data_IF_558774982537
#
_entry.id   IF_558774982537
#
_cell.length_a   1.000
_cell.length_b   1.000
_cell.length_c   1.000
_cell.angle_alpha   90.00
_cell.angle_beta   90.00
_cell.angle_gamma   90.00
#
_symmetry.space_group_name_H-M   'P 1'
#
loop_
_entity.id
_entity.type
_entity.pdbx_description
1 polymer ?
#
# COMPACT_ATOMS: atom_id res chain seq x y z
N UNK A 1 33.20 -3.80 8.48
CA UNK A 1 32.48 -3.60 7.69
C UNK A 1 31.29 -3.07 8.37
N UNK A 2 31.43 -1.33 8.40
CA UNK A 2 30.25 -0.28 8.14
C UNK A 2 29.13 -0.51 7.24
N UNK A 3 28.37 -1.52 7.28
CA UNK A 3 27.32 -1.73 6.39
C UNK A 3 26.11 -0.58 7.03
N UNK A 4 25.94 0.40 5.87
CA UNK A 4 24.84 1.65 6.31
C UNK A 4 23.75 0.92 6.42
N UNK A 5 23.37 1.57 7.80
CA UNK A 5 22.16 0.81 8.84
C UNK A 5 20.32 0.96 7.39
N UNK A 6 19.40 -0.07 7.11
CA UNK A 6 18.94 -0.16 6.01
C UNK A 6 17.48 1.15 6.82
N UNK A 7 17.59 1.88 6.20
CA UNK A 7 16.27 3.00 6.49
C UNK A 7 15.39 2.96 5.85
N UNK A 8 13.98 3.48 6.58
CA UNK A 8 12.73 3.03 6.02
C UNK A 8 12.09 4.50 6.32
N UNK A 9 11.34 4.88 5.02
CA UNK A 9 10.45 6.21 5.28
C UNK A 9 9.20 5.75 5.29
N UNK A 10 8.50 6.19 6.01
CA UNK A 10 7.33 5.78 6.80
C UNK A 10 6.04 7.18 6.06
N UNK A 11 5.19 7.12 4.86
CA UNK A 11 4.59 8.66 4.80
C UNK A 11 3.53 8.45 5.17
N UNK A 12 3.13 8.73 6.32
CA UNK A 12 1.51 8.94 6.77
C UNK A 12 0.53 9.76 6.21
N UNK A 13 -0.39 8.98 5.44
CA UNK A 13 -1.26 9.80 4.54
C UNK A 13 -2.46 9.97 5.67
N UNK A 14 -2.77 10.04 6.33
CA UNK A 14 -4.05 10.06 7.17
C UNK A 14 -4.29 11.83 7.66
N UNK A 15 -5.14 12.21 7.65
CA UNK A 15 -5.18 13.52 7.93
C UNK A 15 -5.63 13.40 9.72
N UNK A 16 -4.65 14.59 10.20
CA UNK A 16 -4.15 14.86 11.52
C UNK A 16 -5.42 14.88 12.17
N UNK A 17 -5.35 14.23 13.49
CA UNK A 17 -6.57 13.73 14.28
C UNK A 17 -7.36 12.77 13.13
N UNK A 18 -7.45 12.36 12.92
CA UNK A 18 -8.15 10.75 11.99
C UNK A 18 -7.72 9.61 13.24
N UNK A 19 -8.87 9.04 13.57
CA UNK A 19 -9.01 7.73 15.09
C UNK A 19 -9.01 6.75 13.99
N UNK A 20 -7.05 6.55 13.68
CA UNK A 20 -6.47 5.16 13.28
C UNK A 20 -5.85 4.88 14.25
N UNK A 21 -5.29 3.37 14.15
CA UNK A 21 -4.36 2.93 14.44
C UNK A 21 -2.64 2.34 13.73
N UNK A 22 -3.85 2.43 12.17
CA UNK A 22 -2.87 2.04 11.14
C UNK A 22 -1.25 2.16 11.18
N UNK A 23 -1.09 3.72 11.19
CA UNK A 23 0.27 3.83 11.27
C UNK A 23 1.12 3.09 12.07
N UNK A 24 0.79 3.19 13.57
CA UNK A 24 1.20 2.78 14.71
C UNK A 24 1.48 1.29 14.83
N UNK A 25 0.14 0.35 13.83
CA UNK A 25 0.48 -1.35 13.31
C UNK A 25 1.87 -1.18 12.41
N UNK A 26 2.16 -0.49 11.22
CA UNK A 26 3.01 -0.24 10.42
C UNK A 26 3.93 -0.54 11.47
N UNK A 27 4.47 1.04 12.12
CA UNK A 27 5.51 1.16 12.63
C UNK A 27 6.32 0.03 13.95
N UNK A 28 4.65 -0.98 14.33
CA UNK A 28 4.87 -2.17 15.69
C UNK A 28 5.67 -2.80 14.33
N UNK A 29 5.04 -3.14 12.78
CA UNK A 29 5.69 -4.65 12.31
C UNK A 29 7.40 -4.32 11.67
N UNK A 30 7.64 -2.99 11.34
CA UNK A 30 9.00 -2.37 11.35
C UNK A 30 9.65 -2.49 12.88
N UNK A 31 9.35 -2.70 13.50
CA UNK A 31 10.29 -2.48 15.36
C UNK A 31 10.53 -3.88 15.65
N UNK A 32 9.40 -4.66 15.29
CA UNK A 32 9.65 -6.28 15.47
C UNK A 32 10.05 -7.16 14.52
N UNK A 33 10.29 -6.12 13.62
CA UNK A 33 11.02 -7.25 12.06
C UNK A 33 12.29 -7.70 12.35
N UNK A 34 12.54 -8.58 12.10
CA UNK A 34 14.21 -9.08 11.88
C UNK A 34 14.75 -8.62 11.18
N UNK A 35 14.78 -7.97 10.29
CA UNK A 35 15.66 -7.17 9.40
C UNK A 35 15.96 -6.26 10.38
N UNK A 36 16.21 -5.44 11.30
CA UNK A 36 16.64 -4.61 11.96
C UNK A 36 16.78 -3.36 11.12
N UNK A 37 15.73 -2.73 10.58
CA UNK A 37 15.96 -1.79 10.43
C UNK A 37 15.27 0.01 10.86
N UNK A 38 16.06 0.72 10.84
CA UNK A 38 15.55 2.13 11.17
C UNK A 38 14.40 2.73 10.58
N UNK A 39 13.42 3.27 11.10
CA UNK A 39 12.38 3.89 10.60
C UNK A 39 12.20 5.70 10.86
N UNK A 40 11.30 5.99 9.75
CA UNK A 40 10.89 7.30 10.47
C UNK A 40 9.76 7.58 9.77
N UNK A 41 8.90 8.07 10.54
CA UNK A 41 7.34 8.46 10.35
C UNK A 41 7.70 9.88 9.81
N UNK A 42 6.73 10.06 8.39
CA UNK A 42 6.56 12.00 8.24
C UNK A 42 5.10 11.60 7.66
N UNK A 43 4.96 12.50 8.40
CA UNK A 43 2.85 12.93 7.74
C UNK A 43 3.33 13.94 6.77
N UNK A 44 2.43 13.83 5.76
CA UNK A 44 2.22 14.00 4.16
C UNK A 44 2.11 15.41 4.02
N UNK A 45 2.02 15.67 4.94
CA UNK A 45 1.80 17.41 5.09
C UNK A 45 3.27 18.31 5.33
N UNK A 46 4.26 17.57 5.56
CA UNK A 46 5.83 17.32 5.73
C UNK A 46 6.63 17.23 5.27
N UNK A 47 6.14 16.23 4.62
CA UNK A 47 7.20 15.34 3.14
C UNK A 47 7.59 16.45 2.22
N UNK A 48 8.85 15.79 2.09
CA UNK A 48 9.71 16.96 0.50
C UNK A 48 10.68 15.56 -0.01
N UNK A 49 10.22 15.64 -1.25
CA UNK A 49 11.05 14.55 -2.51
C UNK A 49 12.22 14.66 -1.71
N UNK A 50 13.31 15.59 -1.67
CA UNK A 50 14.76 15.23 -0.77
C UNK A 50 14.66 14.54 0.17
N UNK A 51 14.21 14.27 1.13
CA UNK A 51 13.73 13.40 2.43
C UNK A 51 14.43 12.01 2.09
N UNK A 52 13.73 11.84 0.56
CA UNK A 52 14.04 10.42 0.38
C UNK A 52 15.99 9.63 -0.09
N UNK A 53 15.98 10.93 -0.07
CA UNK A 53 17.93 10.23 0.02
C UNK A 53 18.63 9.71 0.77
N UNK A 54 18.22 9.59 1.73
CA UNK A 54 19.02 9.08 2.68
C UNK A 54 18.26 7.44 3.28
N UNK A 55 17.23 6.98 2.32
CA UNK A 55 16.56 6.25 2.86
C UNK A 55 16.50 5.10 1.72
N UNK A 56 16.24 3.85 2.25
CA UNK A 56 16.74 2.34 1.47
C UNK A 56 15.48 1.72 0.89
N UNK A 57 14.28 2.84 1.83
CA UNK A 57 12.79 2.12 1.06
C UNK A 57 11.41 3.09 1.79
N UNK A 58 10.54 3.06 1.17
CA UNK A 58 9.59 3.91 1.36
C UNK A 58 8.08 3.56 1.30
N UNK A 59 7.50 3.58 2.66
CA UNK A 59 6.10 2.97 2.78
C UNK A 59 5.21 3.79 2.15
N UNK A 60 4.38 4.08 1.25
CA UNK A 60 3.23 5.07 1.25
C UNK A 60 1.95 4.35 2.17
N UNK A 61 0.93 4.68 2.90
CA UNK A 61 0.37 4.55 4.51
C UNK A 61 -1.23 4.66 3.35
N UNK A 62 -1.82 3.53 3.51
CA UNK A 62 -3.51 4.31 3.51
C UNK A 62 -3.74 5.94 3.86
N UNK A 63 -5.59 5.97 3.39
CA UNK A 63 -5.78 7.23 3.91
C UNK A 63 -7.11 6.79 4.34
N UNK A 64 -8.04 8.00 5.04
CA UNK A 64 -9.83 7.95 5.30
C UNK A 64 -9.83 8.99 3.78
N UNK A 65 -8.85 9.70 2.97
CA UNK A 65 -9.00 10.48 1.81
C UNK A 65 -9.50 9.23 0.70
N UNK A 66 -9.99 10.27 -0.43
CA UNK A 66 -10.03 9.45 -1.71
C UNK A 66 -9.09 10.22 -2.96
N UNK A 67 -8.10 9.25 -3.19
CA UNK A 67 -7.35 9.87 -5.25
C UNK A 67 -8.67 10.53 -6.22
N UNK A 68 -9.72 9.24 -6.32
CA UNK A 68 -10.76 10.13 -7.00
C UNK A 68 -11.18 11.43 -6.87
N UNK A 69 -11.14 11.56 -5.55
CA UNK A 69 -11.45 13.47 -5.41
C UNK A 69 -10.72 14.64 -5.63
N UNK A 70 -9.24 13.77 -6.36
CA UNK A 70 -8.25 15.04 -7.32
C UNK A 70 -9.20 15.54 -8.60
N UNK A 71 -10.17 15.28 -8.97
CA UNK A 71 -10.38 15.15 -10.33
C UNK A 71 -11.36 16.41 -10.39
N UNK A 72 -11.97 17.06 -8.92
CA UNK A 72 -12.98 17.70 -8.78
C UNK A 72 -12.13 18.65 -7.62
N UNK A 73 -11.20 17.91 -6.74
CA UNK A 73 -10.48 19.05 -5.45
C UNK A 73 -9.49 19.07 -6.12
N UNK A 74 -8.84 20.40 -6.66
CA UNK A 74 -7.54 20.63 -6.62
C UNK A 74 -7.24 21.08 -5.47
N UNK A 75 -7.66 21.51 -4.30
CA UNK A 75 -6.88 22.17 -3.10
C UNK A 75 -6.38 21.07 -2.60
N UNK A 76 -7.05 19.56 -2.13
CA UNK A 76 -6.57 18.34 -2.38
C UNK A 76 -5.91 17.56 -2.65
N UNK A 77 -5.62 18.06 -3.83
CA UNK A 77 -4.51 17.06 -5.08
C UNK A 77 -3.28 17.96 -4.64
N UNK A 78 -3.23 19.43 -4.57
CA UNK A 78 -2.30 20.07 -4.35
C UNK A 78 -1.18 19.28 -3.12
N UNK A 79 -1.66 18.96 -1.88
CA UNK A 79 -1.50 18.33 -1.04
C UNK A 79 -0.60 17.09 -1.00
N UNK A 80 -0.68 16.57 -2.07
CA UNK A 80 -0.34 15.24 -2.51
C UNK A 80 0.82 15.26 -3.42
N UNK A 81 1.01 16.87 -4.19
CA UNK A 81 1.61 16.74 -5.54
C UNK A 81 3.26 16.44 -5.36
N UNK A 82 3.69 16.71 -4.13
CA UNK A 82 5.20 15.98 -3.81
C UNK A 82 5.27 14.52 -3.85
N UNK A 83 4.54 13.92 -3.23
CA UNK A 83 4.42 12.27 -3.49
C UNK A 83 3.60 11.93 -4.66
N UNK A 84 3.14 12.39 -5.92
CA UNK A 84 2.85 12.20 -7.13
C UNK A 84 4.59 12.47 -8.08
N UNK A 85 4.98 13.06 -7.88
CA UNK A 85 6.41 13.80 -8.11
C UNK A 85 7.41 12.34 -7.06
N UNK A 86 7.25 12.71 -6.53
CA UNK A 86 8.44 11.29 -6.10
C UNK A 86 8.32 9.76 -6.54
N UNK A 87 6.72 9.65 -7.21
CA UNK A 87 6.20 8.18 -7.94
C UNK A 87 6.74 8.22 -8.87
N UNK A 88 6.31 9.84 -9.51
CA UNK A 88 7.31 9.42 -11.04
C UNK A 88 8.39 9.33 -11.57
N UNK A 89 9.25 10.24 -10.44
CA UNK A 89 10.85 10.43 -10.50
C UNK A 89 11.50 9.31 -10.34
N UNK A 90 11.42 9.00 -9.25
CA UNK A 90 11.78 7.85 -8.17
C UNK A 90 11.83 6.75 -9.23
N UNK A 91 13.78 6.50 -9.53
CA UNK A 91 13.46 5.20 -10.29
C UNK A 91 14.59 4.47 -9.61
N UNK A 92 15.17 4.65 -7.89
CA UNK A 92 16.09 4.10 -7.51
C UNK A 92 15.71 3.47 -6.38
N UNK A 93 14.77 4.27 -5.32
CA UNK A 93 14.71 3.62 -4.35
C UNK A 93 13.01 2.65 -4.05
N UNK A 94 13.24 1.71 -3.81
CA UNK A 94 11.91 0.73 -3.16
C UNK A 94 10.62 1.34 -2.58
N UNK A 95 9.57 1.36 -3.42
CA UNK A 95 8.60 1.99 -3.07
C UNK A 95 7.53 0.66 -2.30
N UNK A 96 6.77 0.73 -1.22
CA UNK A 96 5.47 -0.18 -1.32
C UNK A 96 4.16 0.76 -0.71
N UNK A 97 3.33 0.47 -1.77
CA UNK A 97 2.22 1.47 -1.49
C UNK A 97 0.95 0.70 -1.42
N UNK A 98 0.12 1.44 -0.10
CA UNK A 98 -0.76 0.64 1.08
C UNK A 98 -1.94 1.56 0.38
N UNK A 99 -3.64 0.72 -0.30
CA UNK A 99 -4.23 1.33 -0.21
C UNK A 99 -4.63 2.92 -0.82
N UNK A 100 -4.60 3.85 -0.09
CA UNK A 100 -4.52 5.29 -0.78
C UNK A 100 -3.27 5.27 -1.97
N UNK A 101 -2.25 4.74 -0.83
CA UNK A 101 -1.14 5.44 -1.05
C UNK A 101 -0.98 4.15 -2.77
N UNK A 102 -1.51 3.05 -3.06
CA UNK A 102 -1.73 2.44 -4.04
C UNK A 102 -2.27 3.10 -5.37
N UNK A 103 -3.64 3.85 -4.89
CA UNK A 103 -4.10 5.09 -5.79
C UNK A 103 -3.27 6.26 -6.24
N UNK A 104 -2.32 6.66 -5.55
CA UNK A 104 -1.09 7.59 -5.87
C UNK A 104 -0.29 7.14 -6.70
N UNK A 105 0.04 5.75 -7.08
CA UNK A 105 1.04 5.15 -7.67
C UNK A 105 0.25 5.39 -9.16
N UNK A 106 -1.27 4.27 -8.70
CA UNK A 106 -1.41 4.09 -10.01
C UNK A 106 -2.21 5.94 -10.92
N UNK A 107 -2.55 6.53 -9.77
CA UNK A 107 -2.51 8.54 -10.19
C UNK A 107 -2.03 8.90 -11.06
N UNK A 108 -0.45 8.75 -10.59
CA UNK A 108 0.95 9.21 -10.91
C UNK A 108 1.33 8.70 -12.09
N UNK A 109 0.97 7.21 -12.50
CA UNK A 109 1.17 6.83 -13.72
C UNK A 109 0.05 7.08 -14.83
N UNK A 110 -0.77 7.64 -14.48
CA UNK A 110 -2.13 8.42 -15.76
C UNK A 110 -3.45 7.10 -15.65
N UNK A 111 -3.60 6.60 -14.37
CA UNK A 111 -4.36 5.85 -14.54
C UNK A 111 -5.75 6.40 -14.07
N UNK A 112 -6.80 5.67 -14.32
CA UNK A 112 -8.49 6.46 -13.79
C UNK A 112 -8.53 5.68 -12.84
N UNK A 113 -8.86 6.93 -11.57
CA UNK A 113 -9.09 6.20 -10.20
C UNK A 113 -10.88 6.05 -10.41
N UNK A 114 -11.66 5.17 -10.52
CA UNK A 114 -12.74 4.91 -10.32
C UNK A 114 -13.13 4.77 -8.94
N UNK A 115 -14.85 5.38 -9.01
CA UNK A 115 -15.11 5.26 -7.38
C UNK A 115 -16.20 4.43 -7.44
N UNK A 116 -16.70 3.35 -6.40
CA UNK A 116 -17.97 2.48 -6.47
C UNK A 116 -18.78 3.29 -5.75
N UNK A 117 -20.33 2.89 -6.66
CA UNK A 117 -21.03 3.84 -5.91
C UNK A 117 -22.09 3.24 -4.92
N UNK A 118 -21.65 2.10 -4.48
CA UNK A 118 -22.53 1.49 -3.24
C UNK A 118 -21.62 1.58 -2.22
N UNK A 119 -22.06 2.17 -0.92
CA UNK A 119 -21.51 2.17 -0.21
C UNK A 119 -20.34 0.84 0.60
N UNK A 120 -18.99 1.86 0.70
CA UNK A 120 -17.58 0.86 0.51
C UNK A 120 -17.83 -0.54 1.18
N UNK A 121 -16.76 -0.75 0.67
CA UNK A 121 -16.52 -2.18 1.29
C UNK A 121 -15.92 -2.09 2.69
N UNK A 122 -16.94 -1.80 3.85
CA UNK A 122 -16.57 -2.08 5.00
C UNK A 122 -15.36 -2.71 5.37
N UNK A 123 -14.85 -2.45 6.12
CA UNK A 123 -13.09 -3.45 6.51
C UNK A 123 -14.13 -5.01 6.38
N UNK A 124 -13.34 -5.66 5.26
CA UNK A 124 -13.70 -7.46 5.29
C UNK A 124 -12.65 -7.55 4.72
N UNK A 125 -12.40 -9.16 5.26
CA UNK A 125 -11.22 -9.78 4.73
C UNK A 125 -11.62 -10.55 3.42
N UNK A 126 -11.10 -10.74 2.14
CA UNK A 126 -11.25 -11.57 1.06
C UNK A 126 -10.07 -12.53 0.98
N UNK A 127 -10.31 -13.13 0.12
CA UNK A 127 -9.51 -14.07 -0.35
C UNK A 127 -8.85 -13.58 -2.02
N UNK A 128 -7.88 -13.23 -2.12
CA UNK A 128 -6.82 -13.15 -3.44
C UNK A 128 -6.39 -14.36 -3.89
N UNK A 129 -6.37 -14.15 -5.53
CA UNK A 129 -5.67 -15.20 -6.37
C UNK A 129 -4.55 -14.75 -6.65
N UNK A 130 -2.64 -14.90 -6.24
CA UNK A 130 -2.20 -14.09 -7.09
C UNK A 130 -1.65 -15.06 -7.92
N UNK A 131 -1.36 -14.19 -9.07
CA UNK A 131 -1.20 -14.94 -10.41
C UNK A 131 0.43 -15.59 -10.52
N UNK A 132 0.98 -15.17 -9.87
CA UNK A 132 2.74 -15.16 -9.87
C UNK A 132 3.03 -14.36 -8.61
N UNK A 133 3.59 -15.86 -7.70
CA UNK A 133 4.32 -15.09 -6.36
C UNK A 133 6.20 -14.35 -7.03
N UNK A 134 6.26 -13.55 -5.85
CA UNK A 134 7.27 -12.87 -6.20
C UNK A 134 8.29 -12.33 -4.66
N UNK A 135 9.17 -11.34 -4.86
CA UNK A 135 9.92 -11.11 -3.42
C UNK A 135 8.80 -10.69 -2.34
N UNK A 136 7.73 -10.18 -2.79
CA UNK A 136 6.79 -9.49 -1.57
C UNK A 136 5.83 -11.00 -1.19
N UNK A 137 5.12 -11.20 -1.93
CA UNK A 137 4.38 -12.50 -1.90
C UNK A 137 4.73 -13.52 -2.28
N UNK A 138 4.38 -14.71 -1.58
CA UNK A 138 5.61 -15.69 -1.52
C UNK A 138 4.31 -17.13 -1.96
N UNK A 139 2.89 -16.69 -1.48
CA UNK A 139 1.72 -17.71 -1.07
C UNK A 139 1.02 -17.31 -2.28
N UNK A 140 0.18 -17.77 -3.29
CA UNK A 140 -0.23 -18.09 -4.40
C UNK A 140 -2.21 -17.66 -3.84
N UNK A 141 -2.24 -17.76 -2.53
CA UNK A 141 -3.94 -17.65 -1.71
C UNK A 141 -3.97 -17.25 -0.79
N UNK A 142 -4.28 -16.08 -0.43
CA UNK A 142 -3.99 -15.25 0.77
C UNK A 142 -5.07 -14.53 1.14
N UNK A 143 -5.31 -14.45 2.24
CA UNK A 143 -6.55 -13.60 3.28
C UNK A 143 -5.96 -12.48 3.19
N UNK A 144 -7.07 -11.07 2.80
CA UNK A 144 -6.37 -9.90 2.87
C UNK A 144 -7.57 -9.12 3.56
N UNK A 145 -7.01 -7.88 4.22
CA UNK A 145 -8.26 -7.41 4.34
C UNK A 145 -8.19 -5.68 3.69
N UNK A 146 -9.60 -5.37 2.80
CA UNK A 146 -10.00 -4.71 2.16
C UNK A 146 -11.11 -3.67 3.18
N UNK A 147 -10.47 -2.33 2.61
CA UNK A 147 -11.57 -0.95 2.78
C UNK A 147 -11.19 -0.20 2.60
N UNK A 148 -11.74 0.15 0.87
CA UNK A 148 -11.70 1.10 0.02
C UNK A 148 -12.95 1.51 -0.82
N UNK A 149 -13.40 2.76 -1.22
CA UNK A 149 -14.14 3.13 -2.07
C UNK A 149 -13.42 3.28 -3.59
N UNK A 150 -12.47 4.05 -3.42
CA UNK A 150 -11.65 3.80 -4.89
C UNK A 150 -11.18 2.45 -5.09
N UNK A 151 -11.21 2.65 -6.86
CA UNK A 151 -10.51 0.91 -7.21
C UNK A 151 -9.89 1.41 -8.66
N UNK A 152 -8.97 0.67 -9.06
CA UNK A 152 -8.43 0.74 -10.37
C UNK A 152 -8.91 -0.25 -11.20
N UNK A 153 -9.20 -0.45 -12.58
CA UNK A 153 -9.55 -1.33 -13.65
C UNK A 153 -8.33 -1.92 -13.78
N UNK A 154 -8.81 -3.69 -14.28
CA UNK A 154 -7.29 -4.03 -14.56
C UNK A 154 -7.62 -3.93 -16.37
N UNK A 155 -8.25 -3.38 -16.59
CA UNK A 155 -8.12 -3.17 -18.06
C UNK A 155 -7.73 -1.24 -18.57
N UNK A 156 -7.47 -0.94 -17.47
CA UNK A 156 -6.55 0.36 -17.55
C UNK A 156 -5.77 0.53 -18.65
N UNK A 157 -5.27 1.10 -19.65
CA UNK A 157 -4.54 0.96 -20.75
C UNK A 157 -2.79 1.58 -19.78
N UNK A 158 -2.89 2.36 -18.83
CA UNK A 158 -1.68 2.85 -18.23
C UNK A 158 -1.23 1.97 -16.96
N UNK A 159 -2.61 1.17 -16.69
CA UNK A 159 -1.66 0.13 -15.84
C UNK A 159 -1.33 -0.93 -16.35
N UNK A 160 -1.60 -1.73 -17.24
CA UNK A 160 -1.53 -2.67 -18.52
C UNK A 160 -0.04 -1.89 -18.68
N UNK A 161 0.14 -1.18 -19.24
CA UNK A 161 1.85 -0.82 -19.86
C UNK A 161 2.84 -0.53 -18.78
N UNK A 162 2.18 -0.18 -17.58
CA UNK A 162 3.65 0.35 -16.62
C UNK A 162 3.40 -0.90 -15.36
N UNK A 163 2.65 -1.32 -15.37
CA UNK A 163 2.26 -2.60 -14.42
C UNK A 163 2.35 -3.89 -14.74
N UNK A 164 2.69 -4.94 -14.21
CA UNK A 164 2.37 -6.26 -14.19
C UNK A 164 1.31 -6.49 -13.31
N UNK A 165 0.16 -6.90 -13.43
CA UNK A 165 -1.05 -7.39 -12.11
C UNK A 165 -1.03 -8.33 -12.10
N UNK A 166 -0.80 -8.76 -11.10
CA UNK A 166 -0.58 -9.87 -10.26
C UNK A 166 -1.36 -10.32 -9.45
N UNK A 167 -2.97 -9.82 -8.84
CA UNK A 167 -3.94 -9.83 -8.09
C UNK A 167 -5.25 -9.13 -9.14
N UNK A 168 -6.11 -9.60 -9.10
CA UNK A 168 -7.39 -9.00 -9.11
C UNK A 168 -8.59 -9.28 -8.43
N UNK A 169 -9.73 -9.13 -7.65
CA UNK A 169 -10.97 -9.27 -7.28
C UNK A 169 -12.26 -8.81 -7.72
N UNK A 170 -13.28 -9.46 -7.85
CA UNK A 170 -14.54 -8.69 -8.49
C UNK A 170 -15.66 -9.03 -6.90
N UNK A 171 -16.22 -7.77 -6.98
CA UNK A 171 -17.11 -7.38 -6.17
C UNK A 171 -17.83 -6.77 -6.63
N UNK A 172 -19.65 -7.31 -6.41
CA UNK A 172 -20.96 -6.47 -6.82
C UNK A 172 -20.57 -5.79 -8.25
N UNK A 173 -20.43 -6.84 -9.39
CA UNK A 173 -19.91 -5.77 -10.59
C UNK A 173 -18.33 -5.21 -10.61
N UNK A 174 -17.79 -4.98 -9.98
CA UNK A 174 -16.70 -4.20 -10.27
C UNK A 174 -15.23 -5.24 -10.01
N UNK A 175 -14.62 -5.18 -10.89
CA UNK A 175 -13.20 -6.15 -11.41
C UNK A 175 -12.32 -5.07 -11.00
N UNK A 176 -11.34 -5.28 -9.74
CA UNK A 176 -10.39 -4.12 -9.54
C UNK A 176 -8.87 -4.91 -9.20
N UNK A 177 -8.11 -4.05 -9.35
CA UNK A 177 -6.41 -4.75 -9.13
C UNK A 177 -6.42 -4.61 -7.80
N UNK A 178 -5.70 -5.76 -7.50
CA UNK A 178 -5.84 -5.75 -5.66
C UNK A 178 -3.92 -6.04 -5.55
N UNK A 179 -2.96 -6.47 -6.76
CA UNK A 179 -1.94 -6.57 -6.17
C UNK A 179 -1.25 -5.77 -7.75
N UNK A 180 -0.31 -4.81 -8.15
CA UNK A 180 0.40 -4.58 -9.07
C UNK A 180 1.64 -4.27 -8.73
N UNK A 181 2.70 -4.72 -9.63
CA UNK A 181 3.98 -4.42 -9.49
C UNK A 181 4.55 -3.97 -10.50
N UNK A 182 5.33 -2.72 -10.64
CA UNK A 182 5.91 -1.78 -11.96
C UNK A 182 7.10 -2.92 -12.81
N UNK A 183 7.03 -2.45 -13.75
CA UNK A 183 7.64 -3.44 -14.80
C UNK A 183 9.15 -3.34 -14.76
N UNK A 184 9.64 -2.27 -14.47
CA UNK A 184 10.65 -1.45 -14.39
C UNK A 184 11.42 -1.52 -13.31
N UNK A 185 10.77 -1.07 -12.08
CA UNK A 185 11.20 -0.26 -10.75
C UNK A 185 10.61 -0.96 -9.80
N UNK A 186 11.27 -0.81 -8.90
CA UNK A 186 10.96 -1.75 -7.62
C UNK A 186 9.40 -0.82 -6.66
N UNK A 187 8.36 -0.61 -7.49
CA UNK A 187 7.29 -0.42 -7.30
C UNK A 187 6.11 -1.24 -6.60
N UNK A 188 5.66 -1.85 -5.15
CA UNK A 188 4.75 -2.77 -5.53
C UNK A 188 3.48 -2.19 -4.69
N UNK A 189 2.54 -2.23 -5.15
CA UNK A 189 1.27 -1.39 -4.56
C UNK A 189 0.10 -2.45 -4.59
N UNK A 190 -0.34 -2.39 -3.33
CA UNK A 190 -1.16 -3.35 -2.39
C UNK A 190 -2.35 -2.27 -2.47
N UNK A 191 -3.75 -2.84 -3.22
CA UNK A 191 -5.13 -2.06 -2.86
C UNK A 191 -5.81 -2.74 -1.26
N UNK A 192 -4.84 -3.37 -0.66
CA UNK A 192 -5.54 -4.14 0.89
C UNK A 192 -4.36 -3.30 1.74
N UNK A 193 -5.01 -3.99 2.87
CA UNK A 193 -4.39 -3.62 4.44
C UNK A 193 -3.33 -4.41 5.08
N UNK A 194 -2.23 -4.62 4.64
CA UNK A 194 -1.16 -5.58 5.54
C UNK A 194 -1.30 -5.73 6.68
N UNK A 195 -1.30 -4.42 7.40
CA UNK A 195 -1.38 -3.77 8.13
C UNK A 195 -2.66 -3.72 9.40
N UNK A 196 -3.51 -4.13 8.71
CA UNK A 196 -4.77 -4.58 9.52
C UNK A 196 -5.38 -5.99 9.60
N UNK A 197 -5.45 -6.31 10.49
CA UNK A 197 -5.86 -8.04 10.74
C UNK A 197 -7.33 -8.03 11.20
N UNK A 198 -7.61 -6.91 11.97
CA UNK A 198 -9.02 -6.60 12.87
C UNK A 198 -10.26 -6.41 12.50
N UNK A 199 -10.90 -7.72 11.91
CA UNK A 199 -12.22 -6.99 11.73
C UNK A 199 -13.23 -6.30 12.39
N UNK A 200 -12.62 -4.87 13.00
CA UNK A 200 -13.43 -4.01 13.91
C UNK A 200 -14.83 -3.83 13.60
N UNK A 201 -15.00 -3.75 12.27
CA UNK A 201 -16.08 -3.43 11.21
C UNK A 201 -16.74 -4.63 11.19
N UNK A 202 -17.15 -5.49 11.58
CA UNK A 202 -17.54 -6.47 11.75
C UNK A 202 -18.29 -6.94 13.44
N UNK A 203 -19.08 -7.75 13.21
CA UNK A 203 -19.69 -8.15 14.52
C UNK A 203 -18.93 -9.44 15.08
N UNK A 204 -18.59 -9.03 16.29
CA UNK A 204 -17.63 -10.37 16.64
C UNK A 204 -17.55 -11.68 16.63
N UNK A 205 -19.17 -12.11 16.48
CA UNK A 205 -19.51 -13.43 16.02
C UNK A 205 -19.69 -13.59 14.53
N UNK A 206 -19.16 -12.64 13.64
CA UNK A 206 -19.01 -13.14 12.43
C UNK A 206 -17.30 -13.72 11.88
N UNK A 207 -16.53 -13.49 12.66
CA UNK A 207 -15.15 -13.66 12.77
C UNK A 207 -14.74 -15.03 12.72
N UNK A 208 -13.73 -15.58 12.18
CA UNK A 208 -12.98 -16.65 12.40
C UNK A 208 -11.88 -16.20 12.35
N UNK A 209 -11.58 -16.43 13.67
CA UNK A 209 -10.12 -16.13 14.44
C UNK A 209 -9.04 -17.21 13.57
N UNK A 210 -9.21 -18.32 13.11
CA UNK A 210 -8.08 -18.81 11.90
C UNK A 210 -7.93 -17.67 10.81
N UNK A 211 -9.05 -17.16 10.55
CA UNK A 211 -8.94 -16.48 9.08
C UNK A 211 -8.23 -14.73 9.65
N UNK A 212 -8.61 -14.53 10.63
CA UNK A 212 -7.87 -13.15 11.20
C UNK A 212 -6.67 -13.74 11.33
N UNK A 213 -5.93 -14.62 11.91
CA UNK A 213 -4.69 -14.67 12.51
C UNK A 213 -4.26 -15.25 11.36
N UNK A 214 -4.52 -15.63 10.07
CA UNK A 214 -3.90 -15.75 8.84
C UNK A 214 -3.50 -15.12 8.23
N UNK A 215 -4.68 -13.56 8.29
CA UNK A 215 -4.52 -12.14 7.48
C UNK A 215 -3.40 -11.61 8.37
N UNK A 216 -3.36 -11.66 9.96
CA UNK A 216 -2.35 -11.09 10.36
C UNK A 216 -0.72 -11.56 10.04
N UNK A 217 -0.80 -12.77 10.05
CA UNK A 217 0.53 -13.28 9.35
C UNK A 217 0.94 -12.83 7.98
N UNK A 218 -0.05 -13.25 7.24
CA UNK A 218 0.36 -12.73 5.80
C UNK A 218 0.58 -11.30 5.79
N UNK A 219 0.11 -10.46 6.44
CA UNK A 219 0.37 -9.22 6.44
C UNK A 219 1.44 -8.63 6.82
N UNK A 220 2.24 -9.29 8.01
CA UNK A 220 3.27 -9.30 8.24
C UNK A 220 4.29 -9.70 7.80
N UNK A 221 3.98 -11.11 7.06
CA UNK A 221 5.21 -11.28 6.03
C UNK A 221 5.28 -10.31 4.75
N UNK A 222 4.49 -9.31 4.51
CA UNK A 222 4.33 -9.10 3.03
C UNK A 222 5.22 -7.62 3.48
N UNK A 223 5.00 -7.13 4.77
CA UNK A 223 5.87 -6.15 4.94
C UNK A 223 7.13 -6.00 5.57
N UNK A 224 7.14 -7.53 6.11
CA UNK A 224 8.75 -7.83 6.76
C UNK A 224 9.24 -8.48 5.15
N UNK A 225 9.36 -8.69 4.24
CA UNK A 225 9.14 -8.86 2.96
C UNK A 225 9.68 -7.82 2.23
N UNK A 226 9.29 -7.19 2.34
CA UNK A 226 9.82 -5.24 1.63
C UNK A 226 10.84 -4.96 2.15
N UNK A 227 10.65 -4.94 3.94
CA UNK A 227 12.19 -4.52 4.45
C UNK A 227 13.03 -5.31 4.19
N UNK A 228 13.04 -6.70 3.87
CA UNK A 228 14.29 -7.70 3.28
C UNK A 228 14.68 -7.09 2.47
N UNK A 229 13.67 -7.16 1.27
CA UNK A 229 14.08 -6.56 -0.40
C UNK A 229 15.06 -5.21 -0.05
N UNK A 230 14.39 -4.06 0.64
CA UNK A 230 15.12 -3.00 1.13
C UNK A 230 16.58 -3.06 1.19
N UNK A 231 17.13 -4.14 2.28
CA UNK A 231 18.16 -4.24 3.01
C UNK A 231 19.03 -5.05 1.89
N UNK A 232 18.24 -5.83 1.20
CA UNK A 232 19.28 -6.89 -0.06
C UNK A 232 19.85 -6.00 -1.13
N UNK A 233 18.83 -4.52 -1.77
CA UNK A 233 18.85 -3.87 -2.89
C UNK A 233 19.23 -2.91 -2.60
N UNK A 234 20.88 -2.78 -1.97
CA UNK A 234 21.51 -1.71 -1.09
C UNK A 234 22.32 -1.16 -2.36
N UNK A 235 22.07 -0.25 -3.22
CA UNK A 235 23.35 -0.03 -4.26
C UNK A 235 24.68 1.03 -3.65
#
# INVERSE_FOLDING_TARGET
MNGNQTKILLIDNYSRGFPTDRIARIETIIKESIAQVEFKSVHFTHFKPKMVEDYSGIILSGSELNVSSFYYDEKLKKKFNEQLELVRNNNQIPILALCFGFHLVAYAFGAQISRMRILGLGGRIIFIKVKKTDELITQKNIPVNVHHMDFVSPNDCNIQKNFEILSTSRTIGYNMVQYMKHRKRSIFALQFHPETHNAYYFHPSLIDERIANKTRKVGQEIIENFLWFCSYNKQ
#
